data_IF_458051263673
#
_entry.id   IF_458051263673
#
_cell.length_a   1.000
_cell.length_b   1.000
_cell.length_c   1.000
_cell.angle_alpha   90.00
_cell.angle_beta   90.00
_cell.angle_gamma   90.00
#
_symmetry.space_group_name_H-M   'P 1'
#
loop_
_entity.id
_entity.type
_entity.pdbx_description
1 polymer ?
#
# COMPACT_ATOMS: atom_id res chain seq x y z
N UNK A 1 -12.83 -20.15 -15.85
CA UNK A 1 -12.39 -20.72 -14.48
C UNK A 1 -13.25 -19.87 -13.82
N UNK A 2 -14.51 -20.47 -13.03
CA UNK A 2 -15.39 -19.95 -12.30
C UNK A 2 -14.54 -19.71 -10.67
N UNK A 3 -14.42 -18.28 -10.54
CA UNK A 3 -13.64 -18.05 -9.56
C UNK A 3 -14.57 -18.59 -7.92
N UNK A 4 -15.95 -18.80 -8.29
CA UNK A 4 -16.51 -19.57 -7.24
C UNK A 4 -16.27 -20.82 -7.15
N UNK A 5 -15.57 -21.82 -7.59
CA UNK A 5 -15.15 -22.75 -7.50
C UNK A 5 -13.90 -23.02 -6.91
N UNK A 6 -13.13 -21.82 -6.72
CA UNK A 6 -11.90 -22.34 -6.16
C UNK A 6 -12.13 -22.16 -4.87
N UNK A 7 -11.74 -23.68 -4.30
CA UNK A 7 -11.84 -23.82 -2.73
C UNK A 7 -10.88 -22.70 -2.18
N UNK A 8 -11.16 -22.82 -0.73
CA UNK A 8 -10.12 -22.09 -0.03
C UNK A 8 -8.44 -22.70 -0.61
N UNK A 9 -8.37 -23.59 -0.32
CA UNK A 9 -7.57 -24.43 -0.72
C UNK A 9 -6.72 -23.95 -1.98
N UNK A 10 -7.47 -23.86 -2.73
CA UNK A 10 -7.47 -23.17 -4.28
C UNK A 10 -6.65 -21.76 -4.65
N UNK A 11 -7.05 -21.08 -3.61
CA UNK A 11 -6.91 -20.03 -3.76
C UNK A 11 -5.78 -19.50 -3.35
N UNK A 12 -4.93 -20.31 -2.04
CA UNK A 12 -3.81 -20.68 -1.34
C UNK A 12 -3.22 -21.08 -2.43
N UNK A 13 -3.13 -22.05 -3.15
CA UNK A 13 -2.24 -22.50 -4.19
C UNK A 13 -2.11 -21.40 -5.38
N UNK A 14 -3.01 -20.66 -5.80
CA UNK A 14 -2.61 -19.96 -6.73
C UNK A 14 -2.11 -18.06 -6.31
N UNK A 15 -2.30 -18.07 -5.11
CA UNK A 15 -1.42 -17.14 -4.91
C UNK A 15 -0.31 -16.92 -4.43
N UNK A 16 0.35 -18.65 -4.66
CA UNK A 16 1.86 -18.42 -3.91
C UNK A 16 2.29 -18.32 -2.39
N UNK A 17 1.30 -18.97 -1.94
CA UNK A 17 1.14 -18.48 -0.24
C UNK A 17 1.75 -20.07 0.24
N UNK A 18 3.19 -19.77 0.62
CA UNK A 18 3.86 -21.05 1.13
C UNK A 18 3.05 -21.56 2.92
N UNK A 19 2.25 -22.12 2.31
CA UNK A 19 1.54 -22.63 3.94
C UNK A 19 1.47 -24.30 3.81
N UNK A 20 2.19 -24.95 5.05
CA UNK A 20 2.55 -26.34 5.03
C UNK A 20 1.41 -27.12 5.25
N UNK A 21 0.35 -26.26 6.05
CA UNK A 21 -0.91 -27.25 6.31
C UNK A 21 -1.73 -26.47 5.77
N UNK A 22 -1.87 -25.76 4.63
CA UNK A 22 -2.96 -25.13 3.96
C UNK A 22 -4.44 -24.66 4.90
N UNK A 23 -4.47 -24.48 6.07
CA UNK A 23 -5.28 -24.13 6.90
C UNK A 23 -5.43 -22.90 7.66
N UNK A 24 -4.49 -21.94 7.16
CA UNK A 24 -4.32 -20.55 8.12
C UNK A 24 -5.34 -20.06 7.50
N UNK A 25 -5.64 -20.04 6.54
CA UNK A 25 -7.45 -19.40 6.21
C UNK A 25 -8.54 -19.76 6.41
N UNK A 26 -8.27 -20.71 7.01
CA UNK A 26 -9.57 -21.41 8.21
C UNK A 26 -9.30 -21.11 9.43
N UNK A 27 -8.21 -21.08 9.86
CA UNK A 27 -7.88 -20.45 11.15
C UNK A 27 -8.12 -18.98 11.61
N UNK A 28 -8.24 -18.16 10.26
CA UNK A 28 -8.17 -16.65 10.48
C UNK A 28 -9.61 -16.58 9.71
N UNK A 29 -9.98 -16.87 9.03
CA UNK A 29 -11.66 -16.69 8.51
C UNK A 29 -12.68 -17.56 9.42
N UNK A 30 -12.85 -17.63 10.57
CA UNK A 30 -14.05 -17.99 11.41
C UNK A 30 -14.97 -16.74 11.32
N UNK A 31 -16.16 -16.47 11.92
CA UNK A 31 -16.98 -15.48 11.62
C UNK A 31 -16.07 -13.96 12.28
N UNK A 32 -14.99 -14.10 12.25
CA UNK A 32 -14.05 -12.35 12.97
C UNK A 32 -14.11 -11.69 11.75
N UNK A 33 -14.79 -11.85 10.31
CA UNK A 33 -14.34 -11.09 9.21
C UNK A 33 -15.44 -9.87 9.04
N UNK A 34 -16.26 -9.93 9.54
CA UNK A 34 -17.92 -8.81 8.99
C UNK A 34 -17.51 -7.73 9.35
N UNK A 35 -16.46 -7.24 10.55
CA UNK A 35 -16.05 -5.91 11.29
C UNK A 35 -14.57 -6.02 10.38
N UNK A 36 -14.32 -4.29 10.49
CA UNK A 36 -12.99 -4.03 10.03
C UNK A 36 -11.93 -3.74 10.87
N UNK A 37 -12.24 -4.06 11.67
CA UNK A 37 -11.26 -3.77 13.17
C UNK A 37 -10.48 -5.04 13.13
N UNK A 38 -11.26 -6.42 13.44
CA UNK A 38 -11.14 -7.56 13.36
C UNK A 38 -10.66 -8.27 12.26
N UNK A 39 -10.88 -7.82 11.02
CA UNK A 39 -10.26 -8.06 9.61
C UNK A 39 -9.14 -7.41 9.64
N UNK A 40 -8.72 -6.49 9.88
CA UNK A 40 -7.34 -5.80 10.31
C UNK A 40 -6.17 -6.46 11.01
N UNK A 41 -6.71 -6.71 12.27
CA UNK A 41 -5.76 -8.04 13.21
C UNK A 41 -5.72 -9.23 12.70
N UNK A 42 -6.61 -9.35 11.88
CA UNK A 42 -6.29 -10.91 10.89
C UNK A 42 -5.77 -10.90 10.51
N UNK A 43 -5.60 -10.27 9.49
CA UNK A 43 -4.85 -9.75 8.11
C UNK A 43 -3.23 -9.28 8.68
N UNK A 44 -3.44 -8.45 9.70
CA UNK A 44 -1.59 -8.19 10.79
C UNK A 44 -1.27 -9.59 11.02
N UNK A 45 -1.92 -10.39 11.97
CA UNK A 45 -1.63 -11.92 12.16
C UNK A 45 -1.22 -12.85 11.34
N UNK A 46 -2.13 -12.74 9.74
CA UNK A 46 -1.89 -13.94 8.75
C UNK A 46 -0.74 -13.66 8.59
N UNK A 47 -0.54 -11.96 8.06
CA UNK A 47 1.13 -11.38 7.28
C UNK A 47 2.60 -12.04 8.75
N UNK A 48 2.39 -11.76 9.79
CA UNK A 48 3.10 -12.48 10.96
C UNK A 48 2.99 -13.70 11.75
N UNK A 49 2.47 -14.61 10.72
CA UNK A 49 2.32 -16.24 11.81
C UNK A 49 3.58 -16.66 12.05
N UNK A 50 4.38 -16.23 13.31
CA UNK A 50 5.77 -16.77 13.79
C UNK A 50 5.31 -17.93 14.22
N UNK A 51 3.91 -18.63 14.79
CA UNK A 51 4.10 -19.44 15.50
C UNK A 51 4.25 -20.59 14.45
N UNK A 52 3.47 -20.66 13.39
CA UNK A 52 3.71 -21.51 12.20
C UNK A 52 4.73 -21.47 11.23
N UNK A 53 5.35 -20.40 11.49
CA UNK A 53 6.66 -19.96 10.65
C UNK A 53 6.69 -19.69 8.89
N UNK A 54 5.29 -19.47 8.92
CA UNK A 54 4.48 -18.63 7.46
C UNK A 54 4.66 -17.18 7.62
N UNK A 55 5.46 -16.95 6.74
CA UNK A 55 5.03 -14.95 6.11
C UNK A 55 4.46 -15.33 5.34
N UNK A 56 3.03 -14.72 4.90
CA UNK A 56 2.53 -14.51 3.86
C UNK A 56 2.85 -13.11 3.34
N UNK A 57 3.37 -13.10 2.04
CA UNK A 57 3.27 -11.92 1.13
C UNK A 57 2.01 -11.11 1.63
N UNK A 58 1.98 -10.20 2.10
CA UNK A 58 0.74 -9.01 2.32
C UNK A 58 -0.39 -8.55 0.82
N UNK A 59 0.55 -8.62 -0.10
CA UNK A 59 -0.56 -8.68 -1.22
C UNK A 59 -1.20 -9.65 -1.24
N UNK A 60 -0.52 -10.95 -1.01
CA UNK A 60 -1.77 -12.43 -1.47
C UNK A 60 -2.78 -12.40 -0.19
N UNK A 61 -2.65 -11.95 0.88
CA UNK A 61 -3.44 -11.93 2.18
C UNK A 61 -4.41 -11.27 1.83
N UNK A 62 -4.84 -9.75 1.27
CA UNK A 62 -5.38 -8.81 0.78
C UNK A 62 -6.13 -9.15 -0.79
N UNK A 63 -5.71 -10.10 -1.51
CA UNK A 63 -6.04 -10.66 -2.85
C UNK A 63 -6.70 -11.50 -2.21
N UNK A 64 -6.67 -12.49 -1.47
CA UNK A 64 -6.88 -13.56 -0.91
C UNK A 64 -8.83 -13.30 -0.03
N UNK A 65 -8.91 -12.40 0.74
CA UNK A 65 -9.61 -11.55 1.08
C UNK A 65 -10.61 -11.17 0.57
N UNK A 66 -10.08 -10.07 -0.22
CA UNK A 66 -10.82 -9.49 -1.72
C UNK A 66 -11.55 -10.75 -2.28
N UNK A 67 -11.35 -11.68 -2.90
CA UNK A 67 -12.10 -12.89 -3.15
C UNK A 67 -13.05 -13.92 -2.68
N UNK A 68 -13.12 -13.58 -1.31
CA UNK A 68 -14.43 -14.66 -0.21
C UNK A 68 -15.60 -14.07 -0.18
N UNK A 69 -16.51 -14.90 -0.79
CA UNK A 69 -17.56 -14.27 -0.74
C UNK A 69 -18.04 -14.53 0.80
N UNK A 70 -19.01 -13.26 1.19
CA UNK A 70 -19.35 -13.05 2.55
C UNK A 70 -18.35 -12.43 3.09
N UNK A 71 -16.89 -11.72 3.00
CA UNK A 71 -16.33 -10.68 3.24
C UNK A 71 -17.06 -8.76 3.21
N UNK A 72 -17.03 -8.33 3.93
CA UNK A 72 -17.67 -7.04 3.44
C UNK A 72 -16.64 -6.14 3.18
N UNK A 73 -17.19 -5.64 1.63
CA UNK A 73 -15.73 -4.45 1.39
C UNK A 73 -15.42 -3.49 2.09
N UNK A 74 -16.20 -3.25 3.21
CA UNK A 74 -15.45 -2.30 4.57
C UNK A 74 -14.77 -3.05 4.87
N UNK A 75 -14.73 -4.75 5.66
CA UNK A 75 -13.71 -5.08 6.21
C UNK A 75 -12.59 -5.36 5.48
N UNK A 76 -12.43 -5.82 4.11
CA UNK A 76 -10.91 -5.44 3.17
C UNK A 76 -10.88 -4.62 3.04
N UNK A 77 -11.07 -3.00 3.40
CA UNK A 77 -10.88 -1.91 2.81
C UNK A 77 -9.91 -1.56 4.85
N UNK A 78 -10.42 -1.72 5.85
CA UNK A 78 -9.88 -1.51 6.84
C UNK A 78 -8.49 -1.94 6.89
N UNK A 79 -8.38 -3.95 6.46
CA UNK A 79 -7.34 -4.41 6.76
C UNK A 79 -6.13 -4.01 5.46
N UNK A 80 -7.01 -3.88 4.54
CA UNK A 80 -6.04 -3.10 3.24
C UNK A 80 -4.57 -2.06 3.85
N UNK A 81 -6.28 -0.92 4.85
CA UNK A 81 -5.19 0.47 5.37
C UNK A 81 -4.16 -0.22 6.37
N UNK A 82 -4.61 -1.09 7.59
CA UNK A 82 -3.73 -1.42 7.98
C UNK A 82 -2.69 -2.24 8.03
N UNK A 83 -2.48 -3.20 7.40
CA UNK A 83 -1.43 -3.53 6.34
C UNK A 83 -0.38 -2.99 5.31
N UNK A 84 -0.96 -2.20 4.56
CA UNK A 84 -0.04 -1.65 3.81
C UNK A 84 0.53 -0.27 4.95
N UNK A 85 -0.10 0.13 5.87
CA UNK A 85 0.41 1.27 7.20
C UNK A 85 1.46 0.30 7.46
N UNK A 86 1.48 -0.47 7.73
CA UNK A 86 2.44 -1.43 8.61
C UNK A 86 3.54 -2.08 8.31
N UNK A 87 3.06 -2.72 6.82
CA UNK A 87 4.35 -3.68 6.06
C UNK A 87 3.94 -2.98 4.74
N UNK A 88 3.37 -2.37 4.17
CA UNK A 88 3.35 -1.87 2.60
C UNK A 88 2.93 -2.85 1.60
N UNK A 89 2.51 -3.13 0.51
CA UNK A 89 2.19 -3.83 -0.34
C UNK A 89 3.40 -3.88 -1.52
N UNK A 90 3.26 -5.26 -2.47
CA UNK A 90 4.51 -4.79 -3.36
C UNK A 90 3.20 -5.78 -4.61
N UNK A 91 3.54 -5.82 -5.78
CA UNK A 91 2.87 -5.94 -6.81
C UNK A 91 3.61 -6.24 -8.05
N UNK A 92 3.63 -6.94 -8.93
CA UNK A 92 3.87 -7.23 -10.45
C UNK A 92 3.53 -6.11 -10.77
N UNK A 93 2.32 -5.85 -11.31
CA UNK A 93 1.70 -4.86 -12.13
C UNK A 93 1.51 -3.60 -10.53
N UNK A 94 1.74 -2.54 -10.89
CA UNK A 94 0.99 -1.55 -9.71
C UNK A 94 -0.61 -1.42 -10.01
N UNK A 95 -1.25 -2.03 -11.04
CA UNK A 95 -2.72 -1.80 -11.49
C UNK A 95 -3.84 -2.60 -10.62
N UNK A 96 -2.54 -4.03 -10.16
CA UNK A 96 -3.30 -4.83 -9.19
C UNK A 96 -3.70 -4.15 -7.80
N UNK A 97 -2.57 -3.62 -7.51
CA UNK A 97 -2.37 -2.68 -6.33
C UNK A 97 -3.41 -1.82 -5.85
N UNK A 98 -3.32 -0.84 -7.04
CA UNK A 98 -4.36 0.40 -7.27
C UNK A 98 -6.05 -0.53 -7.89
N UNK A 99 -6.21 -1.34 -8.24
CA UNK A 99 -7.59 -1.78 -8.34
C UNK A 99 -8.09 -2.54 -6.73
N UNK A 100 -6.93 -2.80 -6.13
CA UNK A 100 -7.64 -2.70 -4.61
C UNK A 100 -7.79 -1.87 -3.88
N UNK A 101 -7.15 -0.50 -4.28
CA UNK A 101 -7.59 0.63 -3.20
C UNK A 101 -8.70 1.32 -4.13
N UNK A 102 -9.06 1.16 -5.46
CA UNK A 102 -10.09 1.77 -6.04
C UNK A 102 -11.63 1.17 -5.81
N UNK A 103 -10.99 -0.14 -5.34
CA UNK A 103 -12.46 -0.96 -4.85
C UNK A 103 -12.58 -0.31 -3.16
N UNK A 104 -11.50 -0.70 -2.32
CA UNK A 104 -11.53 -0.35 -0.86
C UNK A 104 -12.34 1.55 -1.23
N UNK A 105 -11.96 2.48 -1.58
CA UNK A 105 -12.24 3.81 -1.94
C UNK A 105 -13.94 3.58 -2.27
N UNK A 106 -14.17 3.14 -3.08
CA UNK A 106 -15.77 2.86 -3.70
C UNK A 106 -16.37 2.54 -2.56
N UNK A 107 -16.33 1.42 -1.56
CA UNK A 107 -16.92 0.58 -1.35
C UNK A 107 -17.13 0.55 0.65
N UNK A 108 -15.48 1.16 0.77
CA UNK A 108 -15.16 0.91 2.47
C UNK A 108 -14.40 2.48 2.35
N UNK A 109 -14.79 3.87 2.01
CA UNK A 109 -13.74 4.74 2.38
C UNK A 109 -13.40 5.13 3.63
N UNK A 110 -14.62 5.17 4.39
CA UNK A 110 -14.68 4.94 5.85
C UNK A 110 -13.52 4.69 7.12
N UNK A 111 -13.10 2.85 6.56
CA UNK A 111 -12.48 2.13 6.83
C UNK A 111 -11.53 2.23 6.21
N UNK A 112 -11.06 2.43 4.56
CA UNK A 112 -9.56 2.87 4.44
C UNK A 112 -9.37 3.72 4.81
N UNK A 113 -9.84 5.00 5.28
CA UNK A 113 -9.58 6.51 5.71
C UNK A 113 -9.75 7.07 6.95
N UNK A 114 -9.18 7.45 7.67
CA UNK A 114 -9.87 8.28 8.96
C UNK A 114 -10.72 9.47 8.30
N UNK A 115 -11.67 10.01 9.05
CA UNK A 115 -12.69 11.14 8.72
C UNK A 115 -12.04 12.59 8.38
N UNK A 116 -10.40 12.81 8.97
CA UNK A 116 -9.10 13.90 8.75
C UNK A 116 -8.71 13.50 6.87
N UNK A 117 -8.33 12.50 6.73
CA UNK A 117 -7.76 11.82 6.00
C UNK A 117 -8.97 12.66 4.48
N UNK A 118 -10.16 11.82 4.43
CA UNK A 118 -11.49 12.32 3.80
C UNK A 118 -11.21 13.12 3.31
N UNK A 119 -11.17 14.60 4.63
CA UNK A 119 -11.64 15.45 4.82
C UNK A 119 -10.69 16.37 3.45
N UNK A 120 -9.33 16.02 3.94
CA UNK A 120 -8.02 16.55 3.28
C UNK A 120 -7.73 15.90 1.63
N UNK A 121 -8.47 14.79 1.40
CA UNK A 121 -8.38 14.11 0.40
C UNK A 121 -9.21 15.16 -0.56
N UNK A 122 -10.67 15.26 0.06
CA UNK A 122 -11.86 16.13 -0.92
C UNK A 122 -11.36 17.24 -0.77
N UNK A 123 -10.35 18.17 0.35
CA UNK A 123 -10.20 19.69 -0.06
C UNK A 123 -8.67 19.75 -0.83
N UNK A 124 -8.56 18.20 -1.55
CA UNK A 124 -7.25 19.21 -2.38
C UNK A 124 -7.54 19.79 -3.63
N UNK A 125 -6.70 20.34 -4.03
CA UNK A 125 -6.70 21.23 -5.69
C UNK A 125 -7.13 20.00 -6.76
N UNK A 126 -8.05 20.56 -7.88
CA UNK A 126 -8.54 19.83 -8.93
C UNK A 126 -7.44 19.20 -9.59
N UNK A 127 -5.83 20.02 -9.53
CA UNK A 127 -5.14 19.27 -10.35
C UNK A 127 -4.22 19.59 -9.04
N UNK A 128 -3.22 18.44 -8.84
CA UNK A 128 -2.39 17.67 -7.37
C UNK A 128 -0.93 17.94 -7.77
N UNK A 129 -0.30 18.18 -7.15
CA UNK A 129 0.96 18.25 -7.47
C UNK A 129 1.76 16.86 -6.59
N UNK A 130 2.28 15.92 -6.68
CA UNK A 130 2.56 15.13 -6.37
C UNK A 130 4.50 14.38 -6.18
N UNK A 131 5.09 13.88 -5.16
CA UNK A 131 6.38 13.87 -5.25
C UNK A 131 6.79 11.97 -4.73
N UNK A 132 7.83 11.36 -5.78
CA UNK A 132 7.74 10.04 -4.96
C UNK A 132 9.81 10.29 -4.96
N UNK A 133 9.91 9.60 -4.03
CA UNK A 133 11.49 9.32 -3.88
C UNK A 133 12.06 8.44 -3.99
N UNK A 134 12.80 7.38 -5.11
CA UNK A 134 13.11 6.10 -5.26
C UNK A 134 15.13 5.74 -5.24
N UNK A 135 15.20 5.13 -4.80
CA UNK A 135 17.03 4.88 -4.92
C UNK A 135 17.40 3.98 -5.60
N UNK A 136 16.53 2.95 -5.81
CA UNK A 136 17.38 1.90 -6.64
C UNK A 136 16.72 1.55 -8.32
N UNK A 137 16.02 2.94 -8.42
CA UNK A 137 15.49 2.68 -10.02
C UNK A 137 16.31 4.09 -10.86
N UNK A 138 16.20 4.17 -11.86
CA UNK A 138 17.14 5.38 -13.39
C UNK A 138 16.30 6.36 -13.73
N UNK A 139 15.53 6.74 -12.94
CA UNK A 139 14.69 7.87 -12.60
C UNK A 139 13.74 7.65 -13.59
N UNK A 140 13.37 7.18 -14.19
CA UNK A 140 12.38 7.09 -15.91
C UNK A 140 11.22 6.77 -15.55
N UNK A 141 10.82 6.30 -14.45
CA UNK A 141 9.53 5.93 -14.32
C UNK A 141 9.24 5.56 -12.73
N UNK A 142 7.98 6.19 -12.24
CA UNK A 142 7.82 5.26 -11.17
C UNK A 142 7.66 3.77 -11.29
N UNK A 143 8.41 3.42 -9.90
CA UNK A 143 8.68 2.28 -9.45
C UNK A 143 7.30 1.56 -8.53
N UNK A 144 6.50 2.58 -7.88
CA UNK A 144 4.90 2.29 -7.16
C UNK A 144 4.08 3.53 -7.48
N UNK A 145 3.05 2.98 -6.59
CA UNK A 145 1.62 3.85 -6.81
C UNK A 145 1.66 4.70 -5.44
N UNK A 146 2.84 4.65 -4.73
CA UNK A 146 3.01 5.47 -3.51
C UNK A 146 3.48 6.67 -4.20
N UNK A 147 3.01 7.89 -3.02
CA UNK A 147 3.58 9.11 -3.39
C UNK A 147 3.29 10.07 -2.47
N UNK A 148 3.86 11.49 -2.53
CA UNK A 148 3.77 12.37 -0.91
C UNK A 148 3.21 13.62 -1.68
N UNK A 149 2.53 14.27 -1.05
CA UNK A 149 2.21 15.68 -1.10
C UNK A 149 3.64 16.70 -0.89
N UNK A 150 4.32 16.03 0.19
CA UNK A 150 5.64 16.68 0.91
C UNK A 150 6.89 16.35 -0.12
N UNK A 151 7.64 16.98 -0.78
CA UNK A 151 8.90 17.30 -1.71
C UNK A 151 9.88 16.77 -0.60
N UNK A 152 9.88 17.77 0.81
CA UNK A 152 11.09 17.23 1.69
C UNK A 152 11.19 15.53 2.29
N UNK A 153 9.87 15.25 2.29
CA UNK A 153 9.48 13.81 2.34
C UNK A 153 10.18 12.61 1.00
N UNK A 154 9.99 13.51 -0.30
CA UNK A 154 10.18 12.52 -1.15
C UNK A 154 11.66 12.59 -1.59
N UNK A 155 12.23 13.49 -1.14
CA UNK A 155 13.38 13.81 -1.38
C UNK A 155 14.63 12.79 0.25
N UNK A 156 13.91 13.05 0.66
CA UNK A 156 14.56 11.92 2.15
C UNK A 156 14.58 10.57 1.37
N UNK A 157 13.42 9.83 1.21
CA UNK A 157 13.25 8.67 0.46
C UNK A 157 14.27 8.39 -0.86
N UNK A 158 14.77 10.05 -1.18
CA UNK A 158 15.65 9.67 -2.48
C UNK A 158 17.50 9.81 -1.72
N UNK A 159 17.27 9.74 -0.41
CA UNK A 159 18.72 10.09 0.36
C UNK A 159 19.22 8.79 0.05
N UNK A 160 20.44 9.28 -0.08
CA UNK A 160 21.71 8.05 -0.34
C UNK A 160 21.80 6.63 1.28
N UNK A 161 21.79 5.56 0.83
CA UNK A 161 22.38 4.57 1.54
C UNK A 161 23.66 3.90 1.79
N UNK A 162 24.75 5.10 2.10
CA UNK A 162 25.64 4.62 2.37
C UNK A 162 25.99 3.24 2.37
N UNK A 163 25.36 2.59 3.47
CA UNK A 163 25.62 0.88 3.81
C UNK A 163 25.25 -0.15 2.86
N UNK A 164 24.94 0.31 1.88
CA UNK A 164 24.23 -0.25 0.62
C UNK A 164 25.03 0.37 -0.97
N UNK A 165 26.23 1.06 -0.37
CA UNK A 165 27.19 1.86 -1.62
C UNK A 165 26.04 2.49 -2.58
N UNK A 166 24.75 2.94 -2.08
CA UNK A 166 23.55 3.38 -3.23
C UNK A 166 24.00 5.10 -2.84
N UNK A 167 24.59 5.44 -4.58
CA UNK A 167 24.61 7.21 -4.40
C UNK A 167 22.67 7.42 -4.43
N UNK A 168 23.16 9.10 -4.26
CA UNK A 168 21.08 10.13 -4.26
C UNK A 168 20.30 9.23 -5.24
N UNK A 169 19.09 8.91 -4.76
CA UNK A 169 18.04 8.44 -6.09
C UNK A 169 17.77 9.57 -6.79
N UNK A 170 16.75 9.25 -6.65
CA UNK A 170 16.22 10.43 -7.98
C UNK A 170 14.97 10.90 -7.18
N UNK A 171 13.95 11.91 -7.14
CA UNK A 171 12.84 12.93 -7.13
C UNK A 171 12.01 13.05 -8.45
N UNK A 172 11.27 12.13 -8.20
CA UNK A 172 10.20 12.27 -9.62
C UNK A 172 9.09 13.08 -8.89
N UNK A 173 8.53 14.08 -9.92
CA UNK A 173 7.53 14.62 -9.58
C UNK A 173 6.53 15.07 -10.85
N UNK A 174 5.04 14.80 -10.45
CA UNK A 174 4.05 15.16 -11.38
C UNK A 174 2.88 15.76 -11.26
N UNK A 175 2.15 16.16 -12.23
CA UNK A 175 0.78 16.93 -11.96
C UNK A 175 -0.76 15.97 -12.39
N UNK A 176 -1.75 15.63 -11.44
CA UNK A 176 -2.37 14.50 -11.53
C UNK A 176 -3.43 14.90 -11.10
N UNK A 177 -5.00 14.37 -11.84
CA UNK A 177 -6.58 14.98 -11.71
C UNK A 177 -6.53 14.64 -9.93
N UNK A 178 -7.23 15.14 -8.96
CA UNK A 178 -7.37 14.43 -7.92
C UNK A 178 -8.38 13.53 -8.00
N UNK A 179 -8.72 13.17 -9.14
CA UNK A 179 -9.76 12.18 -9.06
C UNK A 179 -9.17 10.83 -8.96
N UNK A 180 -7.76 10.73 -9.66
CA UNK A 180 -7.04 9.93 -9.30
C UNK A 180 -6.34 9.60 -7.95
N UNK A 181 -6.36 10.06 -7.25
CA UNK A 181 -5.91 9.98 -5.50
C UNK A 181 -6.81 9.34 -5.42
N UNK A 182 -6.07 8.18 -5.02
CA UNK A 182 -7.44 6.57 -4.69
C UNK A 182 -7.46 6.98 -3.17
N UNK A 183 -6.14 6.99 -2.03
CA UNK A 183 -6.21 7.12 -0.56
C UNK A 183 -5.21 8.52 -0.88
N UNK A 184 -5.40 9.12 0.78
CA UNK A 184 -4.71 9.80 1.32
C UNK A 184 -4.49 9.91 3.36
N UNK A 185 -2.80 8.88 3.10
CA UNK A 185 -2.58 9.19 4.41
C UNK A 185 -2.06 9.63 5.38
N UNK A 186 -2.04 10.40 6.08
CA UNK A 186 -1.52 11.42 7.29
C UNK A 186 -0.50 10.64 8.30
N UNK A 187 -0.47 9.10 8.60
CA UNK A 187 0.36 8.67 9.14
C UNK A 187 1.88 8.86 9.06
N UNK A 188 2.73 8.59 10.07
CA UNK A 188 3.97 9.46 9.90
C UNK A 188 4.17 10.59 9.56
N UNK A 189 3.58 11.49 9.44
CA UNK A 189 3.68 13.06 8.75
C UNK A 189 4.15 13.33 7.60
N UNK A 190 4.19 11.94 6.24
CA UNK A 190 4.22 11.86 5.51
C UNK A 190 3.80 12.39 4.34
N UNK A 191 2.36 12.69 4.54
CA UNK A 191 0.99 13.03 3.42
C UNK A 191 1.23 12.33 2.46
N UNK A 192 1.12 10.74 2.19
CA UNK A 192 1.28 9.73 1.45
C UNK A 192 -0.21 9.75 0.88
N UNK A 193 -0.36 9.86 -0.92
CA UNK A 193 -1.04 9.77 -1.50
C UNK A 193 -0.90 8.54 -2.49
N UNK A 194 -1.82 7.49 -2.44
CA UNK A 194 -1.82 6.17 -3.44
C UNK A 194 -2.18 6.80 -4.51
N UNK A 195 -2.02 6.81 -5.68
CA UNK A 195 -2.26 7.15 -7.20
C UNK A 195 -2.85 6.37 -8.08
N UNK A 196 -3.97 6.26 -8.93
CA UNK A 196 -4.01 5.49 -9.62
C UNK A 196 -2.73 5.29 -10.94
N UNK A 197 -1.98 4.66 -11.33
CA UNK A 197 -0.85 4.75 -12.27
C UNK A 197 -1.07 4.48 -13.60
N UNK A 198 -2.60 4.48 -13.88
CA UNK A 198 -3.15 4.29 -15.70
C UNK A 198 -2.66 5.27 -16.52
N UNK A 199 -2.49 7.30 -15.99
CA UNK A 199 -1.99 7.54 -16.68
C UNK A 199 -0.15 7.70 -17.18
N UNK A 200 0.23 7.06 -16.31
CA UNK A 200 2.20 6.77 -16.10
C UNK A 200 2.37 5.61 -17.19
N UNK A 201 0.90 5.07 -17.59
CA UNK A 201 1.55 3.71 -18.49
C UNK A 201 1.35 4.41 -19.91
N UNK A 202 0.93 6.04 -20.39
CA UNK A 202 0.81 6.30 -21.51
C UNK A 202 1.88 7.12 -21.63
N UNK A 203 2.54 6.48 -23.13
CA UNK A 203 3.89 7.32 -23.08
C UNK A 203 4.02 8.93 -23.31
N UNK A 204 4.63 9.39 -22.91
CA UNK A 204 4.81 10.81 -22.62
C UNK A 204 4.11 11.70 -21.48
N UNK A 205 3.39 10.65 -20.68
CA UNK A 205 2.77 11.48 -19.66
C UNK A 205 4.22 12.23 -18.72
N UNK A 206 3.67 13.71 -18.69
CA UNK A 206 4.61 14.16 -17.87
C UNK A 206 5.15 13.66 -16.22
N UNK A 207 6.47 13.24 -16.21
CA UNK A 207 7.02 12.94 -14.75
C UNK A 207 8.30 13.58 -14.93
N UNK A 208 8.94 14.52 -13.96
CA UNK A 208 9.75 15.72 -14.06
C UNK A 208 10.62 14.38 -12.91
N UNK A 209 12.30 14.45 -13.45
CA UNK A 209 12.94 13.87 -12.27
C UNK A 209 14.50 14.59 -12.19
N UNK A 210 14.64 14.75 -10.92
CA UNK A 210 15.91 15.59 -10.00
C UNK A 210 16.45 14.58 -9.29
N UNK A 211 17.76 14.68 -8.81
CA UNK A 211 18.75 14.20 -7.94
C UNK A 211 18.11 14.45 -6.67
N UNK A 212 18.17 13.29 -5.44
CA UNK A 212 17.77 13.81 -4.39
C UNK A 212 19.29 14.22 -3.70
N UNK A 213 18.66 15.26 -2.61
CA UNK A 213 20.21 16.01 -2.41
C UNK A 213 19.79 15.99 -0.82
N UNK A 214 18.87 15.91 0.06
CA UNK A 214 18.53 15.56 1.54
C UNK A 214 19.40 14.59 1.76
N UNK A 215 20.21 15.36 3.18
CA UNK A 215 20.36 14.02 4.09
C UNK A 215 20.66 14.08 5.29
N UNK A 216 19.26 14.73 5.97
CA UNK A 216 18.76 14.89 7.08
C UNK A 216 17.50 13.89 6.66
N UNK A 217 16.97 13.90 8.27
CA UNK A 217 15.79 13.30 8.39
C UNK A 217 14.38 14.34 8.91
N UNK A 218 13.55 14.33 7.95
CA UNK A 218 12.66 15.66 8.33
C UNK A 218 11.76 15.57 9.28
N UNK A 219 11.75 16.87 9.98
CA UNK A 219 11.75 16.97 11.51
C UNK A 219 10.21 16.58 11.81
N UNK A 220 9.56 16.80 11.05
CA UNK A 220 8.08 16.18 11.06
C UNK A 220 7.30 15.12 10.75
N UNK A 221 8.48 13.79 10.22
CA UNK A 221 8.30 12.65 10.27
C UNK A 221 8.22 11.93 11.47
N UNK A 222 7.48 10.81 11.82
CA UNK A 222 7.95 10.00 12.98
C UNK A 222 8.85 9.35 12.03
N UNK A 223 9.69 8.81 13.75
CA UNK A 223 11.00 7.29 13.20
C UNK A 223 9.62 6.25 13.43
N UNK A 224 9.40 5.38 12.49
CA UNK A 224 9.18 3.89 12.36
C UNK A 224 9.05 3.75 13.88
N UNK A 225 7.73 3.13 14.09
CA UNK A 225 7.92 2.26 15.56
C UNK A 225 7.85 1.08 14.85
N UNK A 226 9.61 0.91 15.15
CA UNK A 226 10.20 -0.46 15.50
C UNK A 226 9.23 -1.14 16.68
N UNK A 227 8.22 -1.94 16.48
CA UNK A 227 8.18 -2.54 17.63
C UNK A 227 9.32 -3.46 18.15
N UNK A 228 9.83 -2.80 19.79
CA UNK A 228 10.95 -3.44 20.25
C UNK A 228 10.06 -4.78 20.68
N UNK A 229 11.29 -5.42 19.76
CA UNK A 229 10.93 -7.15 19.95
C UNK A 229 11.58 -7.70 21.43
N UNK A 230 11.13 -7.35 22.16
CA UNK A 230 11.42 -7.86 23.88
C UNK A 230 10.46 -8.37 24.51
#
# INVERSE_FOLDING_TARGET
MDPRLLTLKGLVMAFGCVVEDGTWFERFLNDRLLDPTTAAQVARDAVLDREHREVLEPAAVMEAMACVEGIPHAAVAGALREVWLDYGLQADDPNDLASLFRDARAHGPTALMTAEELERLQSLPATVEIFRGQVFCDGRRPSNISWTLNKEVACWYAAPVPSLGQPSGWILSSRVPRDLVLAHFLERGEQEVIIDPSPFLIPGYPVRAERGTCTEFPAHLSRVRMSSAD
#
